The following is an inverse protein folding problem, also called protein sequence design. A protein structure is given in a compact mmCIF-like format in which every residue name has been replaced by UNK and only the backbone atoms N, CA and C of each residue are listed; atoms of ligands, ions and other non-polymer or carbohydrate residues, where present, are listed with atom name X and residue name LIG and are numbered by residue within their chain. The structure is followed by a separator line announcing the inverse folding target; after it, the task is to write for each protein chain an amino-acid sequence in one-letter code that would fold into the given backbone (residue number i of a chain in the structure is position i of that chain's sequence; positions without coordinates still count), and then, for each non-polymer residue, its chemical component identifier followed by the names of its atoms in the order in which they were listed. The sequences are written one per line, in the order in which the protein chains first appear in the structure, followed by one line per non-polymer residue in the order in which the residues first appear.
data_IF_979787238189
#
_entry.id   IF_979787238189
#
_cell.length_a   1.000
_cell.length_b   1.000
_cell.length_c   1.000
_cell.angle_alpha   90.00
_cell.angle_beta   90.00
_cell.angle_gamma   90.00
#
_symmetry.space_group_name_H-M   'P 1'
#
loop_
_entity.id
_entity.type
_entity.pdbx_description
1 polymer ?
#
# COMPACT_ATOMS: atom_id res chain seq x y z
N UNK A 1 -13.15 8.37 -1.47
CA UNK A 1 -11.51 8.18 -1.76
C UNK A 1 -11.04 9.89 -2.27
N UNK A 2 -9.77 9.79 -2.15
CA UNK A 2 -8.54 10.57 -1.71
C UNK A 2 -8.29 10.80 -3.13
N UNK A 3 -8.06 12.08 -4.05
CA UNK A 3 -8.05 12.69 -5.79
C UNK A 3 -7.19 14.02 -5.39
N UNK A 4 -6.12 14.02 -6.20
CA UNK A 4 -5.42 15.58 -6.24
C UNK A 4 -5.99 15.80 -7.10
N UNK A 5 -6.41 17.41 -7.13
CA UNK A 5 -6.98 18.43 -8.28
C UNK A 5 -5.13 18.73 -9.22
N UNK A 6 -5.42 18.25 -10.48
CA UNK A 6 -4.57 18.82 -11.33
C UNK A 6 -4.01 20.57 -10.63
N UNK A 7 -2.47 20.61 -11.37
CA UNK A 7 -1.71 21.87 -10.96
C UNK A 7 -2.06 22.82 -11.92
N UNK A 8 -2.54 22.57 -13.40
CA UNK A 8 -2.47 23.12 -14.47
C UNK A 8 -3.64 23.88 -14.48
N UNK A 9 -3.85 24.98 -14.38
CA UNK A 9 -4.87 25.72 -14.28
C UNK A 9 -5.80 25.69 -15.95
N UNK A 10 -4.95 25.86 -16.97
CA UNK A 10 -5.69 26.03 -18.16
C UNK A 10 -6.40 24.67 -18.46
N UNK A 11 -5.45 23.54 -18.18
CA UNK A 11 -5.97 22.88 -18.31
C UNK A 11 -7.12 22.34 -17.50
N UNK A 12 -6.91 22.64 -16.32
CA UNK A 12 -8.54 22.32 -15.41
C UNK A 12 -9.71 23.55 -15.96
N UNK A 13 -9.61 24.68 -16.48
CA UNK A 13 -10.77 25.53 -16.78
C UNK A 13 -11.13 24.71 -18.23
N UNK A 14 -10.12 23.95 -19.38
CA UNK A 14 -11.13 23.54 -20.29
C UNK A 14 -11.48 22.17 -20.06
N UNK A 15 -11.39 21.45 -19.36
CA UNK A 15 -11.79 19.93 -18.54
C UNK A 15 -12.87 20.35 -17.87
N UNK A 16 -13.30 21.76 -17.57
CA UNK A 16 -13.93 21.89 -16.21
C UNK A 16 -15.44 22.75 -17.70
N UNK A 17 -15.54 22.93 -18.28
CA UNK A 17 -16.01 23.11 -19.24
C UNK A 17 -17.07 22.12 -20.01
N UNK A 18 -18.49 22.69 -19.45
CA UNK A 18 -19.69 21.11 -19.52
C UNK A 18 -19.58 20.54 -18.25
N UNK A 19 -18.62 20.85 -17.43
CA UNK A 19 -18.83 19.82 -15.96
C UNK A 19 -18.53 20.63 -14.33
N UNK A 20 -19.33 21.32 -14.16
CA UNK A 20 -19.97 22.47 -13.39
C UNK A 20 -19.18 23.53 -13.60
N UNK A 21 -18.74 24.02 -14.43
CA UNK A 21 -17.64 25.28 -15.21
C UNK A 21 -16.38 25.42 -14.51
N UNK A 22 -15.57 26.41 -14.59
CA UNK A 22 -14.79 26.89 -13.80
C UNK A 22 -15.18 27.94 -13.29
N UNK A 23 -15.07 28.13 -11.74
CA UNK A 23 -14.79 29.25 -11.00
C UNK A 23 -13.47 29.80 -10.08
N UNK A 24 -13.36 31.05 -10.41
CA UNK A 24 -11.72 32.02 -10.23
C UNK A 24 -11.53 31.41 -8.68
N UNK A 25 -12.52 31.36 -7.87
CA UNK A 25 -11.89 30.79 -6.15
C UNK A 25 -11.21 28.99 -6.82
N UNK A 26 -11.66 28.26 -7.40
CA UNK A 26 -10.82 27.05 -7.66
C UNK A 26 -9.38 27.43 -7.90
N UNK A 27 -8.87 28.41 -8.29
CA UNK A 27 -7.39 28.20 -8.50
C UNK A 27 -6.93 28.18 -7.17
N UNK A 28 -7.12 28.44 -6.24
CA UNK A 28 -6.72 27.78 -4.59
C UNK A 28 -7.50 25.94 -4.06
N UNK A 29 -7.59 25.62 -5.14
CA UNK A 29 -7.75 24.23 -5.00
C UNK A 29 -6.68 23.22 -6.07
N UNK A 30 -5.94 24.21 -6.95
CA UNK A 30 -4.93 23.48 -7.70
C UNK A 30 -4.23 23.02 -6.81
N UNK A 31 -3.58 21.72 -7.45
CA UNK A 31 -2.80 20.82 -6.85
C UNK A 31 -2.78 20.46 -5.52
N UNK A 32 -4.09 20.71 -5.10
CA UNK A 32 -4.23 20.13 -3.42
C UNK A 32 -5.16 18.78 -3.63
N UNK A 33 -4.81 18.24 -2.40
CA UNK A 33 -5.43 16.61 -2.29
C UNK A 33 -6.98 17.33 -1.78
N UNK A 34 -8.07 16.25 -2.23
CA UNK A 34 -9.71 16.65 -1.61
C UNK A 34 -10.51 14.93 -1.44
N UNK A 35 -11.38 14.93 -0.31
CA UNK A 35 -11.69 13.73 -0.60
C UNK A 35 -13.15 14.04 -1.42
N UNK A 36 -13.26 12.85 -2.02
CA UNK A 36 -14.78 12.58 -2.94
C UNK A 36 -15.68 12.19 -2.26
N UNK A 37 -16.93 13.15 -2.41
CA UNK A 37 -17.97 12.94 -1.57
C UNK A 37 -18.92 12.08 -2.19
N UNK A 38 -18.95 12.37 -3.40
CA UNK A 38 -20.01 11.76 -4.04
C UNK A 38 -19.33 11.56 -6.04
N UNK A 39 -20.36 10.95 -6.50
CA UNK A 39 -20.34 10.82 -8.36
C UNK A 39 -21.82 11.23 -8.52
N UNK A 40 -21.64 12.50 -9.58
CA UNK A 40 -22.72 12.41 -10.32
C UNK A 40 -23.65 11.17 -11.65
N UNK A 41 -24.40 11.11 -12.03
CA UNK A 41 -24.53 10.35 -13.30
C UNK A 41 -24.29 10.84 -14.57
N UNK A 42 -23.48 12.17 -14.31
CA UNK A 42 -22.95 12.51 -15.95
C UNK A 42 -20.99 11.86 -15.49
N UNK A 43 -21.18 11.00 -14.44
CA UNK A 43 -19.83 10.88 -13.66
C UNK A 43 -18.77 11.89 -12.90
N UNK A 44 -19.64 13.17 -13.06
CA UNK A 44 -18.24 14.32 -12.68
C UNK A 44 -18.51 13.67 -11.00
N UNK A 45 -17.43 14.46 -9.90
CA UNK A 45 -16.75 14.38 -8.37
C UNK A 45 -17.07 15.14 -8.16
N UNK A 46 -18.14 15.52 -7.00
CA UNK A 46 -18.16 15.88 -5.92
C UNK A 46 -17.12 15.75 -4.88
N UNK A 47 -16.07 16.86 -4.70
CA UNK A 47 -15.10 16.83 -4.23
C UNK A 47 -14.85 17.54 -3.11
N UNK A 48 -15.10 17.89 -1.68
CA UNK A 48 -14.27 18.55 -0.83
C UNK A 48 -12.69 19.08 -0.98
N UNK A 49 -12.68 19.80 -0.52
CA UNK A 49 -11.26 20.21 -0.58
C UNK A 49 -11.20 22.21 0.06
N UNK A 50 -10.53 22.05 1.12
CA UNK A 50 -10.12 23.51 1.99
C UNK A 50 -11.78 23.37 2.90
N UNK A 51 -12.45 22.79 3.20
CA UNK A 51 -13.72 22.70 3.61
C UNK A 51 -14.70 22.97 2.76
N UNK A 52 -14.26 23.04 1.03
CA UNK A 52 -15.54 23.51 0.29
C UNK A 52 -15.98 22.75 -0.96
N UNK A 53 -16.81 22.21 -1.57
CA UNK A 53 -17.32 21.19 -2.10
C UNK A 53 -17.34 21.80 -3.49
N UNK A 54 -16.52 21.47 -4.34
CA UNK A 54 -16.42 21.45 -5.67
C UNK A 54 -17.11 20.29 -7.03
N UNK A 55 -17.51 21.10 -8.09
CA UNK A 55 -18.12 19.78 -8.61
C UNK A 55 -16.35 19.86 -10.16
N UNK A 56 -15.94 18.63 -9.78
CA UNK A 56 -15.02 18.30 -11.12
C UNK A 56 -14.99 17.41 -11.96
N UNK A 57 -14.91 17.30 -13.39
CA UNK A 57 -14.19 16.48 -14.20
C UNK A 57 -13.26 15.42 -13.50
N UNK A 58 -13.85 14.04 -13.92
CA UNK A 58 -13.07 13.22 -13.31
C UNK A 58 -11.48 13.23 -14.25
N UNK A 59 -11.42 13.94 -15.04
CA UNK A 59 -9.95 13.93 -15.87
C UNK A 59 -9.34 15.29 -15.21
N UNK A 60 -9.83 15.79 -14.24
CA UNK A 60 -9.11 17.14 -14.46
C UNK A 60 -8.61 16.80 -12.53
N UNK A 61 -8.96 15.52 -11.78
CA UNK A 61 -8.54 15.18 -10.47
C UNK A 61 -7.66 13.92 -10.83
N UNK A 62 -6.65 13.14 -10.37
CA UNK A 62 -6.27 11.96 -10.24
C UNK A 62 -6.06 11.19 -8.46
N UNK A 63 -6.64 9.86 -8.90
CA UNK A 63 -6.85 9.13 -7.80
C UNK A 63 -5.40 9.25 -7.04
N UNK A 64 -5.48 9.14 -5.37
CA UNK A 64 -4.16 9.33 -4.63
C UNK A 64 -4.33 7.64 -3.76
N UNK A 65 -3.19 7.06 -4.37
CA UNK A 65 -3.39 5.72 -4.22
C UNK A 65 -2.95 6.15 -2.13
N UNK A 66 -3.79 5.72 -1.58
CA UNK A 66 -3.41 5.28 -0.01
C UNK A 66 -2.66 4.32 0.10
N UNK A 67 -1.10 5.15 0.98
CA UNK A 67 0.15 4.85 0.91
C UNK A 67 -0.46 3.09 2.19
N UNK A 68 -1.46 2.25 1.66
CA UNK A 68 -1.57 1.07 2.18
C UNK A 68 -1.02 0.09 0.74
N UNK A 69 0.49 0.15 0.88
CA UNK A 69 1.46 -1.05 0.53
C UNK A 69 1.02 -0.99 -1.37
N UNK A 70 0.64 -0.39 -1.73
CA UNK A 70 0.80 -0.34 -3.33
C UNK A 70 1.24 0.87 -4.23
N UNK A 71 2.47 0.75 -4.09
CA UNK A 71 3.53 1.77 -4.83
C UNK A 71 2.95 1.62 -6.55
N UNK A 72 2.72 2.61 -7.15
CA UNK A 72 2.54 2.83 -8.98
C UNK A 72 3.84 2.50 -9.05
N UNK A 73 4.47 1.56 -9.82
CA UNK A 73 5.48 1.68 -11.23
C UNK A 73 6.71 2.05 -10.66
N UNK A 74 7.57 1.32 -10.14
CA UNK A 74 9.02 1.57 -10.50
C UNK A 74 9.40 -0.13 -9.55
N UNK A 75 9.70 -1.01 -10.33
CA UNK A 75 10.36 -1.86 -9.86
C UNK A 75 10.08 -2.74 -7.85
N UNK A 76 9.16 -2.05 -7.62
CA UNK A 76 9.36 -2.85 -6.73
C UNK A 76 8.71 -4.37 -5.88
N UNK A 77 8.31 -5.03 -7.35
CA UNK A 77 7.88 -6.42 -7.44
C UNK A 77 9.67 -7.47 -6.88
N UNK A 78 10.31 -6.70 -7.60
CA UNK A 78 11.84 -8.03 -7.60
C UNK A 78 12.40 -7.39 -5.78
N UNK A 79 12.05 -6.52 -5.12
CA UNK A 79 12.79 -5.70 -4.16
C UNK A 79 11.52 -6.63 -3.29
N UNK A 80 10.07 -6.74 -3.25
CA UNK A 80 9.23 -7.16 -2.22
C UNK A 80 9.67 -8.63 -2.55
N UNK A 81 9.14 -9.49 -3.96
CA UNK A 81 9.69 -11.22 -4.10
C UNK A 81 10.99 -11.03 -3.19
N UNK A 82 12.51 -10.43 -3.31
CA UNK A 82 13.74 -10.66 -2.47
C UNK A 82 13.30 -10.63 -1.11
N UNK A 83 12.80 -9.83 -0.72
CA UNK A 83 12.32 -9.76 0.75
C UNK A 83 11.16 -11.24 1.54
N UNK A 84 10.47 -11.31 0.57
CA UNK A 84 9.52 -12.68 0.52
C UNK A 84 10.36 -13.61 0.65
N UNK A 85 10.81 -13.96 -0.39
CA UNK A 85 11.92 -15.15 -0.88
C UNK A 85 13.02 -15.31 0.55
N UNK A 86 13.84 -14.10 0.97
CA UNK A 86 14.09 -14.10 2.68
C UNK A 86 13.67 -14.59 3.40
N UNK A 87 12.04 -13.98 3.16
CA UNK A 87 11.27 -14.48 4.62
C UNK A 87 10.88 -15.76 4.74
N UNK A 88 10.63 -16.35 3.54
CA UNK A 88 10.14 -17.98 3.54
C UNK A 88 11.84 -18.78 3.81
N UNK A 89 12.88 -18.20 3.00
CA UNK A 89 14.34 -19.13 3.45
C UNK A 89 14.25 -18.78 4.79
N UNK A 90 13.86 -17.48 5.69
CA UNK A 90 14.37 -17.59 7.41
C UNK A 90 13.21 -18.19 7.98
N UNK A 91 12.26 -19.03 7.45
CA UNK A 91 10.97 -20.16 8.05
C UNK A 91 11.49 -21.61 7.20
N UNK A 92 12.37 -21.67 6.80
CA UNK A 92 12.87 -23.11 6.03
C UNK A 92 14.16 -23.77 6.90
N UNK A 93 14.62 -23.09 7.32
CA UNK A 93 15.93 -23.50 7.31
C UNK A 93 16.61 -24.14 8.92
N UNK A 94 15.65 -24.24 9.95
CA UNK A 94 15.93 -25.30 11.04
C UNK A 94 15.82 -26.71 10.87
N UNK A 95 14.45 -26.86 10.32
CA UNK A 95 14.06 -28.43 10.03
C UNK A 95 14.85 -29.01 8.90
N UNK A 96 15.07 -28.41 7.41
CA UNK A 96 16.01 -28.79 6.64
C UNK A 96 17.28 -28.87 6.69
N UNK A 97 17.96 -28.21 7.48
CA UNK A 97 19.31 -28.10 7.77
C UNK A 97 19.66 -29.23 8.93
N UNK A 98 18.40 -29.39 9.38
CA UNK A 98 18.62 -30.94 10.82
C UNK A 98 18.44 -32.28 9.73
N UNK A 99 17.51 -32.37 9.15
CA UNK A 99 17.45 -33.56 8.04
C UNK A 99 18.79 -33.78 7.83
N UNK A 100 19.14 -32.90 6.83
CA UNK A 100 20.31 -32.69 5.93
C UNK A 100 21.85 -33.32 6.96
N UNK A 101 21.90 -32.64 8.30
CA UNK A 101 23.24 -32.67 8.89
C UNK A 101 22.94 -34.25 9.49
N UNK A 102 21.62 -34.41 9.74
CA UNK A 102 21.17 -36.31 10.63
C UNK A 102 21.29 -36.92 9.17
N UNK A 103 21.35 -36.76 7.67
CA UNK A 103 21.36 -37.96 6.67
C UNK A 103 23.42 -37.46 6.53
N UNK A 104 23.84 -36.72 6.91
CA UNK A 104 25.05 -36.85 6.79
C UNK A 104 26.23 -37.34 8.29
N UNK A 105 25.39 -37.90 9.31
CA UNK A 105 25.45 -38.20 10.32
C UNK A 105 26.47 -36.97 11.53
N UNK A 106 25.98 -36.13 11.23
CA UNK A 106 26.82 -34.85 12.42
C UNK A 106 25.85 -34.40 13.15
N UNK A 107 26.08 -35.22 14.06
CA UNK A 107 25.59 -34.85 15.34
C UNK A 107 25.62 -33.66 15.96
N UNK A 108 27.43 -32.88 15.93
CA UNK A 108 27.40 -31.71 16.45
C UNK A 108 26.42 -30.58 15.86
N UNK A 109 26.58 -30.44 14.27
CA UNK A 109 25.62 -29.37 13.81
C UNK A 109 24.09 -29.66 13.86
N UNK A 110 23.75 -30.67 14.43
CA UNK A 110 22.40 -31.21 14.64
C UNK A 110 22.04 -31.10 16.12
N UNK A 111 22.95 -30.74 16.85
CA UNK A 111 22.29 -29.99 18.67
C UNK A 111 22.72 -28.72 18.46
N UNK A 112 23.11 -27.94 17.85
CA UNK A 112 23.18 -26.82 17.58
C UNK A 112 22.36 -26.20 17.12
N UNK A 113 22.04 -26.88 15.77
CA UNK A 113 20.44 -26.42 15.22
C UNK A 113 19.09 -26.48 16.21
N UNK A 114 19.17 -27.34 16.90
CA UNK A 114 18.30 -27.20 18.11
C UNK A 114 18.16 -26.83 19.09
N UNK A 115 19.24 -25.82 19.21
CA UNK A 115 19.70 -25.12 20.64
C UNK A 115 19.16 -24.02 19.93
N UNK A 116 18.97 -23.33 19.00
CA UNK A 116 18.85 -21.99 17.96
C UNK A 116 17.11 -21.56 18.18
N UNK A 117 16.59 -23.13 18.00
CA UNK A 117 15.02 -23.29 18.68
C UNK A 117 14.32 -22.64 19.43
N UNK A 118 14.96 -22.43 21.20
CA UNK A 118 15.03 -22.30 21.95
C UNK A 118 14.46 -21.02 22.50
N UNK A 119 14.50 -19.90 21.18
CA UNK A 119 13.80 -18.82 21.18
C UNK A 119 12.04 -18.38 21.13
N UNK A 120 11.43 -19.34 20.36
CA UNK A 120 9.89 -19.54 20.77
C UNK A 120 9.48 -20.08 22.30
N UNK A 121 9.50 -19.62 23.10
CA UNK A 121 8.55 -19.76 23.88
C UNK A 121 7.15 -20.37 23.58
N UNK A 122 7.00 -21.23 23.44
CA UNK A 122 5.44 -21.68 23.07
C UNK A 122 4.90 -21.72 24.67
N UNK A 123 4.37 -20.99 25.46
CA UNK A 123 3.73 -20.73 26.54
C UNK A 123 2.86 -22.34 26.35
N UNK A 124 2.50 -23.06 26.99
CA UNK A 124 2.30 -23.83 27.09
C UNK A 124 1.10 -24.41 28.43
N UNK A 125 1.36 -23.28 29.50
CA UNK A 125 0.60 -23.30 30.53
C UNK A 125 -0.99 -22.61 29.61
N UNK A 126 -1.65 -23.82 29.33
CA UNK A 126 -2.66 -24.10 29.36
C UNK A 126 -3.22 -24.61 30.48
N UNK A 127 -3.97 -23.64 31.47
CA UNK A 127 -4.51 -23.84 32.96
C UNK A 127 -5.92 -24.39 32.84
N UNK A 128 -6.11 -25.57 32.59
CA UNK A 128 -7.60 -26.22 32.64
C UNK A 128 -7.64 -25.56 34.14
N UNK A 129 -9.11 -25.03 34.28
CA UNK A 129 -9.60 -24.22 34.90
C UNK A 129 -11.25 -25.24 34.76
#
# INVERSE_FOLDING_TARGET
DLVQVCADQERVKMLQSGHGEWAEAMATTLGKIGRVQQIYQDNDLKVEVCNTSWTYNPNAVTKVASSDGSIPGNSSGERISALLKKLFDVTGDANEELVKAAANGDAARCADILARSDGAQADVNGVFG
#
